data_IF_524041697436
#
_entry.id   IF_524041697436
#
_cell.length_a   1.000
_cell.length_b   1.000
_cell.length_c   1.000
_cell.angle_alpha   90.00
_cell.angle_beta   90.00
_cell.angle_gamma   90.00
#
_symmetry.space_group_name_H-M   'P 1'
#
loop_
_entity.id
_entity.type
_entity.pdbx_description
1 polymer ?
#
# COMPACT_ATOMS: atom_id res chain seq x y z
N UNK A 1 15.19 2.01 -30.66
CA UNK A 1 13.54 1.63 -31.14
C UNK A 1 12.68 2.95 -31.09
N UNK A 2 11.75 2.83 -32.32
CA UNK A 2 11.02 3.74 -32.67
C UNK A 2 9.70 4.16 -31.12
N UNK A 3 9.58 4.96 -30.89
CA UNK A 3 8.31 5.44 -29.74
C UNK A 3 7.02 5.38 -30.41
N UNK A 4 6.32 4.37 -30.49
CA UNK A 4 5.06 4.35 -31.04
C UNK A 4 4.28 5.04 -30.60
N UNK A 5 3.55 6.34 -31.48
CA UNK A 5 2.70 7.41 -30.50
C UNK A 5 1.21 6.68 -31.15
N UNK A 6 0.67 6.31 -30.27
CA UNK A 6 -0.83 5.82 -29.52
C UNK A 6 -1.75 6.82 -29.89
N UNK A 7 -2.73 7.17 -31.14
CA UNK A 7 -3.21 8.29 -31.27
C UNK A 7 -5.11 7.56 -31.10
N UNK A 8 -4.81 6.26 -31.53
CA UNK A 8 -6.41 5.26 -31.70
C UNK A 8 -6.50 4.01 -30.14
N UNK A 9 -7.96 4.33 -29.89
CA UNK A 9 -8.60 3.63 -29.14
C UNK A 9 -8.75 2.44 -29.07
N UNK A 10 -8.80 2.07 -30.76
CA UNK A 10 -8.91 0.60 -30.65
C UNK A 10 -7.46 -0.19 -31.12
N UNK A 11 -6.35 0.23 -30.41
CA UNK A 11 -5.13 -0.18 -30.23
C UNK A 11 -5.22 -1.18 -29.77
N UNK A 12 -4.42 -2.78 -30.10
CA UNK A 12 -4.65 -3.57 -28.65
C UNK A 12 -3.72 -3.29 -27.30
N UNK A 13 -3.12 -2.84 -27.34
CA UNK A 13 -2.28 -2.48 -25.94
C UNK A 13 -2.83 -1.43 -25.36
N UNK A 14 -3.92 -0.36 -25.71
CA UNK A 14 -4.58 0.32 -25.42
C UNK A 14 -6.11 -0.07 -24.56
N UNK A 15 -6.78 -1.20 -25.72
CA UNK A 15 -7.66 -2.41 -25.17
C UNK A 15 -7.28 -3.17 -23.91
N UNK A 16 -6.00 -3.43 -23.94
CA UNK A 16 -5.31 -4.51 -22.86
C UNK A 16 -5.57 -4.09 -21.70
N UNK A 17 -4.75 -2.83 -21.79
CA UNK A 17 -5.03 -1.82 -20.51
C UNK A 17 -6.08 -1.21 -19.98
N UNK A 18 -6.99 -1.02 -20.36
CA UNK A 18 -8.55 -0.99 -20.29
C UNK A 18 -8.93 -1.56 -19.57
N UNK A 19 -9.14 -3.32 -20.13
CA UNK A 19 -9.36 -4.49 -19.45
C UNK A 19 -8.83 -4.54 -17.80
N UNK A 20 -7.84 -4.23 -17.86
CA UNK A 20 -6.65 -4.63 -16.29
C UNK A 20 -7.77 -3.64 -15.32
N UNK A 21 -8.40 -2.59 -15.58
CA UNK A 21 -9.55 -2.56 -14.41
C UNK A 21 -10.53 -3.23 -13.78
N UNK A 22 -10.65 -4.41 -14.64
CA UNK A 22 -11.47 -5.24 -13.85
C UNK A 22 -10.34 -6.61 -13.46
N UNK A 23 -11.04 -7.24 -12.36
CA UNK A 23 -10.49 -7.68 -11.50
C UNK A 23 -9.50 -9.42 -12.48
N UNK A 24 -11.01 -9.32 -12.72
CA UNK A 24 -10.89 -11.05 -13.34
C UNK A 24 -9.95 -10.67 -14.48
N UNK A 25 -9.93 -9.59 -15.38
CA UNK A 25 -8.42 -9.64 -16.62
C UNK A 25 -7.46 -9.48 -15.37
N UNK A 26 -6.95 -9.12 -14.57
CA UNK A 26 -5.92 -8.31 -13.47
C UNK A 26 -5.50 -9.70 -13.56
N UNK A 27 -6.09 -11.10 -12.47
CA UNK A 27 -6.27 -12.23 -12.19
C UNK A 27 -5.64 -13.04 -13.36
N UNK A 28 -6.36 -13.15 -14.75
CA UNK A 28 -6.19 -14.30 -15.50
C UNK A 28 -4.69 -13.29 -16.34
N UNK A 29 -4.54 -12.35 -16.82
CA UNK A 29 -3.13 -11.71 -17.28
C UNK A 29 -1.81 -11.55 -16.15
N UNK A 30 -2.37 -11.93 -14.92
CA UNK A 30 -1.12 -11.96 -13.75
C UNK A 30 -0.46 -10.89 -13.69
N UNK A 31 -0.84 -9.34 -14.25
CA UNK A 31 -1.01 -7.99 -14.15
C UNK A 31 -1.76 -6.60 -13.38
N UNK A 32 -1.01 -5.69 -13.03
CA UNK A 32 -1.56 -4.60 -12.39
C UNK A 32 -1.33 -3.62 -13.39
N UNK A 33 -2.40 -2.60 -13.05
CA UNK A 33 -1.78 -1.27 -13.66
C UNK A 33 -1.35 -0.27 -12.04
N UNK A 34 -0.06 0.82 -12.29
CA UNK A 34 0.40 1.59 -11.95
C UNK A 34 0.05 2.79 -12.14
N UNK A 35 -0.79 3.49 -11.72
CA UNK A 35 -1.16 5.02 -12.31
C UNK A 35 -0.75 5.89 -11.48
N UNK A 36 0.67 7.28 -11.99
CA UNK A 36 0.87 8.01 -11.41
C UNK A 36 2.22 8.32 -11.11
N UNK A 37 2.59 9.59 -11.01
CA UNK A 37 3.80 9.65 -10.96
C UNK A 37 4.50 9.16 -9.82
N UNK A 38 4.04 9.70 -8.49
CA UNK A 38 4.66 9.32 -7.24
C UNK A 38 4.93 7.58 -7.03
N UNK A 39 3.48 6.88 -7.72
CA UNK A 39 3.35 5.56 -7.45
C UNK A 39 3.86 4.51 -8.78
N UNK A 40 4.76 5.34 -9.51
CA UNK A 40 5.42 4.82 -11.00
C UNK A 40 6.81 4.96 -10.41
N UNK A 41 7.37 6.15 -9.63
CA UNK A 41 8.66 6.51 -9.22
C UNK A 41 8.85 5.62 -7.82
N UNK A 42 7.95 5.48 -6.99
CA UNK A 42 8.27 4.49 -6.24
C UNK A 42 8.02 3.11 -6.18
N UNK A 43 7.37 2.64 -7.12
CA UNK A 43 7.60 1.01 -7.77
C UNK A 43 9.10 0.84 -8.57
N UNK A 44 9.23 1.74 -9.20
CA UNK A 44 10.46 1.34 -9.81
C UNK A 44 11.82 1.50 -8.59
N UNK A 45 11.95 2.23 -7.90
CA UNK A 45 12.61 2.74 -6.84
C UNK A 45 12.81 1.25 -5.73
N UNK A 46 11.75 1.10 -5.46
CA UNK A 46 11.50 -0.69 -5.08
C UNK A 46 11.68 -1.72 -5.93
N UNK A 47 12.66 -1.85 -6.71
CA UNK A 47 12.49 -2.89 -8.02
C UNK A 47 11.72 -3.44 -8.29
N UNK A 48 10.25 -2.48 -8.75
CA UNK A 48 9.50 -3.38 -9.55
C UNK A 48 9.82 -3.29 -11.19
N UNK A 49 9.52 -4.12 -12.06
CA UNK A 49 9.99 -4.01 -13.52
C UNK A 49 8.69 -3.91 -14.48
N UNK A 50 7.93 -2.45 -14.87
CA UNK A 50 7.10 -2.82 -15.59
C UNK A 50 7.07 -2.99 -17.01
N UNK A 51 6.27 -3.87 -17.70
CA UNK A 51 6.14 -4.74 -18.55
C UNK A 51 6.37 -3.77 -19.92
N UNK A 52 4.78 -2.80 -19.18
CA UNK A 52 4.11 -1.70 -20.65
C UNK A 52 4.28 0.24 -19.66
N UNK A 53 4.52 1.10 -20.44
CA UNK A 53 4.54 2.35 -20.08
C UNK A 53 3.48 3.34 -21.21
N UNK A 54 2.49 3.78 -20.54
CA UNK A 54 1.91 4.42 -21.37
C UNK A 54 1.85 6.23 -20.69
N UNK A 55 2.16 6.73 -21.42
CA UNK A 55 2.67 8.22 -21.19
C UNK A 55 1.97 9.20 -22.09
N UNK A 56 1.55 10.36 -21.48
CA UNK A 56 1.26 11.89 -22.44
C UNK A 56 1.41 13.03 -21.42
N UNK A 57 2.91 13.59 -22.66
CA UNK A 57 3.39 14.35 -22.60
C UNK A 57 2.41 15.96 -22.15
N UNK A 58 1.23 15.97 -22.68
CA UNK A 58 0.61 17.14 -22.57
C UNK A 58 -0.25 17.02 -21.00
N UNK A 59 -0.63 15.92 -20.61
CA UNK A 59 -0.86 16.04 -19.25
C UNK A 59 0.20 15.83 -18.12
N UNK A 60 1.30 15.94 -18.40
CA UNK A 60 2.30 16.38 -17.64
C UNK A 60 2.12 17.41 -16.70
N UNK A 61 2.35 17.20 -15.16
CA UNK A 61 2.01 18.61 -14.16
C UNK A 61 3.05 19.38 -14.17
N UNK A 62 4.70 19.12 -14.75
CA UNK A 62 5.55 19.85 -14.48
C UNK A 62 6.91 20.20 -15.59
N UNK A 63 6.90 18.44 -16.09
CA UNK A 63 7.91 18.42 -16.83
C UNK A 63 9.10 18.25 -16.54
N UNK A 64 9.26 18.24 -15.08
CA UNK A 64 10.43 18.37 -14.30
C UNK A 64 11.37 16.87 -14.16
N UNK A 65 10.57 15.88 -13.94
CA UNK A 65 11.11 14.11 -14.08
C UNK A 65 10.44 13.71 -14.38
N UNK A 66 8.99 13.37 -15.21
CA UNK A 66 8.23 12.92 -15.99
C UNK A 66 9.31 12.22 -17.00
N UNK A 67 10.17 12.75 -17.60
CA UNK A 67 11.40 12.60 -18.70
C UNK A 67 12.12 11.17 -18.14
N UNK A 68 12.74 11.43 -16.39
CA UNK A 68 13.94 10.67 -16.70
C UNK A 68 13.21 9.15 -16.00
N UNK A 69 11.81 9.43 -15.70
CA UNK A 69 10.96 8.43 -15.12
C UNK A 69 10.74 7.35 -16.40
N UNK A 70 10.49 7.94 -17.32
CA UNK A 70 10.08 7.07 -18.92
C UNK A 70 11.24 6.77 -19.61
N UNK A 71 12.55 7.13 -19.39
CA UNK A 71 14.31 6.40 -19.73
C UNK A 71 14.51 5.50 -18.46
N UNK A 72 13.64 5.98 -17.37
CA UNK A 72 14.19 4.30 -16.65
C UNK A 72 13.16 3.57 -16.50
N UNK A 73 12.40 3.52 -16.75
CA UNK A 73 11.15 2.47 -17.48
C UNK A 73 12.02 1.62 -18.85
N UNK A 74 12.37 2.66 -19.96
CA UNK A 74 12.95 1.97 -20.90
C UNK A 74 14.38 1.13 -20.60
N UNK A 75 15.09 1.44 -19.61
CA UNK A 75 16.21 1.08 -19.18
C UNK A 75 16.27 -0.31 -18.82
N UNK A 76 15.13 -0.53 -18.02
CA UNK A 76 14.28 -1.88 -17.75
C UNK A 76 13.45 -2.68 -18.39
N UNK A 77 13.76 -2.12 -19.78
CA UNK A 77 13.11 -2.95 -20.73
C UNK A 77 11.36 -2.90 -20.91
N UNK A 78 10.58 -2.25 -20.52
CA UNK A 78 9.05 -1.97 -20.44
C UNK A 78 9.30 -1.24 -21.99
N UNK A 79 8.41 -1.96 -22.61
CA UNK A 79 7.78 -1.30 -23.91
C UNK A 79 7.22 0.37 -24.01
N UNK A 80 7.51 1.13 -24.23
CA UNK A 80 7.02 2.67 -24.62
C UNK A 80 6.22 3.12 -25.44
N UNK A 81 5.43 4.04 -24.89
CA UNK A 81 4.06 4.12 -25.82
C UNK A 81 3.35 5.52 -25.30
N UNK A 82 4.18 6.43 -26.04
CA UNK A 82 3.58 7.69 -25.87
C UNK A 82 2.02 7.79 -26.40
N UNK A 83 1.25 8.56 -25.98
CA UNK A 83 -0.58 8.61 -25.97
C UNK A 83 -0.85 9.85 -26.49
N UNK A 84 -1.96 10.51 -27.35
CA UNK A 84 -2.76 11.38 -27.15
C UNK A 84 -3.15 11.68 -26.14
N UNK A 85 -3.38 12.90 -25.52
CA UNK A 85 -4.49 13.16 -23.98
C UNK A 85 -6.23 12.23 -24.39
N UNK A 86 -6.21 12.69 -25.39
CA UNK A 86 -8.10 11.35 -25.34
C UNK A 86 -7.91 10.24 -24.92
N UNK A 87 -6.37 9.58 -25.85
CA UNK A 87 -6.43 8.03 -25.73
C UNK A 87 -5.95 7.69 -24.10
N UNK A 88 -5.08 8.99 -23.25
CA UNK A 88 -4.54 8.56 -22.29
C UNK A 88 -5.83 9.28 -21.20
N UNK A 89 -6.78 9.76 -21.33
CA UNK A 89 -7.85 9.94 -20.36
C UNK A 89 -8.77 8.98 -20.59
N UNK A 90 -8.96 8.00 -21.51
CA UNK A 90 -9.58 6.61 -21.32
C UNK A 90 -8.55 5.54 -20.85
N UNK A 91 -7.18 5.43 -20.83
CA UNK A 91 -6.69 4.70 -19.99
C UNK A 91 -6.78 4.86 -18.30
N UNK A 92 -6.58 6.43 -18.27
CA UNK A 92 -6.55 6.60 -17.00
C UNK A 92 -7.48 6.64 -15.74
N UNK A 93 -7.20 5.45 -15.03
CA UNK A 93 -8.29 5.42 -13.94
C UNK A 93 -8.67 6.56 -12.86
N UNK A 94 -8.13 7.77 -13.23
CA UNK A 94 -8.28 8.85 -12.33
C UNK A 94 -9.43 9.96 -13.05
N UNK A 95 -9.72 10.52 -12.86
CA UNK A 95 -10.49 11.91 -13.54
C UNK A 95 -9.42 12.91 -13.87
N UNK A 96 -8.30 13.29 -13.23
CA UNK A 96 -7.23 13.94 -13.61
C UNK A 96 -5.95 13.20 -13.42
N UNK A 97 -5.44 12.47 -14.88
CA UNK A 97 -4.28 11.50 -15.12
C UNK A 97 -3.12 12.86 -15.36
N UNK A 98 -2.14 12.89 -14.44
CA UNK A 98 -0.97 13.20 -14.78
C UNK A 98 -0.42 12.99 -15.34
N UNK A 99 -0.71 11.53 -16.53
CA UNK A 99 0.06 11.44 -17.78
C UNK A 99 0.91 10.31 -17.68
N UNK A 100 0.86 9.65 -16.52
CA UNK A 100 2.21 8.29 -16.53
C UNK A 100 0.81 6.67 -15.95
N UNK A 101 1.11 5.91 -16.98
CA UNK A 101 0.71 4.65 -16.25
C UNK A 101 1.53 3.50 -17.02
N UNK A 102 1.68 2.58 -15.85
CA UNK A 102 2.66 1.23 -16.02
C UNK A 102 1.59 0.03 -15.94
N UNK A 103 2.00 -0.99 -16.80
CA UNK A 103 1.54 -2.07 -16.80
C UNK A 103 2.64 -2.91 -16.38
N UNK A 104 2.63 -4.01 -15.24
CA UNK A 104 3.15 -4.53 -14.85
C UNK A 104 2.84 -6.04 -14.16
N UNK A 105 3.69 -7.18 -14.04
CA UNK A 105 3.36 -8.17 -12.66
C UNK A 105 2.50 -8.12 -11.66
N UNK A 106 1.85 -8.60 -11.07
CA UNK A 106 1.44 -8.89 -9.80
C UNK A 106 2.38 -9.28 -9.04
N UNK A 107 2.11 -8.73 -7.90
CA UNK A 107 2.87 -9.13 -6.44
C UNK A 107 2.53 -10.27 -5.80
N UNK A 108 3.56 -10.75 -6.19
CA UNK A 108 3.83 -12.46 -5.51
C UNK A 108 4.72 -12.46 -4.52
N UNK A 109 4.64 -12.60 -3.55
CA UNK A 109 4.75 -12.58 -1.71
C UNK A 109 4.01 -13.32 -0.87
N UNK A 110 5.02 -14.22 -0.11
CA UNK A 110 4.40 -15.54 0.58
C UNK A 110 4.68 -15.20 1.93
N UNK A 111 4.39 -15.50 3.03
CA UNK A 111 4.98 -15.47 4.54
C UNK A 111 6.79 -16.27 4.24
N UNK A 112 6.17 -17.13 3.28
CA UNK A 112 8.16 -18.02 3.19
C UNK A 112 8.84 -16.99 2.98
N UNK A 113 8.72 -15.65 1.82
CA UNK A 113 9.48 -14.57 1.92
C UNK A 113 9.58 -13.36 2.88
N UNK A 114 8.91 -13.43 3.91
CA UNK A 114 8.70 -11.96 5.00
C UNK A 114 10.54 -12.67 5.66
N UNK A 115 10.99 -11.62 5.21
CA UNK A 115 12.12 -11.25 6.68
C UNK A 115 11.80 -10.62 7.61
N UNK A 116 12.22 -11.07 8.86
CA UNK A 116 11.42 -9.85 9.97
C UNK A 116 12.60 -10.32 10.87
N UNK A 117 13.65 -8.47 11.58
CA UNK A 117 14.18 -8.17 12.06
C UNK A 117 14.02 -8.94 13.46
N UNK A 118 14.65 -8.69 14.92
CA UNK A 118 14.07 -9.01 16.31
C UNK A 118 13.42 -7.64 16.81
N UNK A 119 12.38 -7.87 17.36
CA UNK A 119 11.36 -6.70 17.73
C UNK A 119 10.88 -6.08 17.00
N UNK A 120 10.30 -7.27 15.71
CA UNK A 120 9.63 -6.46 14.77
C UNK A 120 8.23 -6.30 14.86
N UNK A 121 8.04 -4.86 13.85
CA UNK A 121 6.37 -4.75 14.14
C UNK A 121 5.41 -4.89 12.97
N UNK A 122 4.50 -5.91 12.79
CA UNK A 122 3.58 -6.15 11.59
C UNK A 122 2.05 -5.59 12.04
N UNK A 123 1.77 -5.14 10.96
CA UNK A 123 -0.26 -5.27 10.58
C UNK A 123 -0.72 -6.34 9.95
N UNK A 124 -1.41 -6.37 10.60
CA UNK A 124 -2.65 -7.99 10.04
C UNK A 124 -4.07 -7.24 9.82
N UNK A 125 -4.12 -6.96 8.40
CA UNK A 125 -5.19 -6.74 8.14
C UNK A 125 -6.48 -7.44 7.27
N UNK A 126 -7.38 -8.15 8.52
CA UNK A 126 -8.38 -9.39 8.37
C UNK A 126 -9.85 -8.48 7.69
N UNK A 127 -9.67 -8.85 6.46
CA UNK A 127 -11.03 -8.73 5.60
C UNK A 127 -11.63 -7.30 5.40
N UNK A 128 -10.77 -6.66 4.55
CA UNK A 128 -10.60 -5.17 4.88
C UNK A 128 -11.10 -5.07 3.08
N UNK A 129 -12.36 -4.24 3.57
CA UNK A 129 -13.35 -4.13 1.91
C UNK A 129 -13.41 -3.02 0.90
N UNK A 130 -13.08 -2.03 1.78
CA UNK A 130 -12.76 -0.60 0.94
C UNK A 130 -11.23 -0.39 0.71
N UNK A 131 -10.82 -0.28 -0.37
CA UNK A 131 -9.68 -0.03 -0.83
C UNK A 131 -8.45 0.98 -0.81
N UNK A 132 -9.36 1.84 -0.40
CA UNK A 132 -9.34 3.29 0.39
C UNK A 132 -8.33 2.70 1.58
N UNK A 133 -8.96 2.05 2.12
CA UNK A 133 -8.82 1.91 3.48
C UNK A 133 -7.59 1.36 3.65
N UNK A 134 -7.46 -0.28 2.74
CA UNK A 134 -6.29 -1.08 2.62
C UNK A 134 -5.17 -0.08 2.30
N UNK A 135 -5.05 0.81 1.25
CA UNK A 135 -4.02 1.55 0.62
C UNK A 135 -3.42 2.17 1.76
N UNK A 136 -4.89 3.03 2.61
CA UNK A 136 -3.96 3.86 3.52
C UNK A 136 -3.26 3.56 5.03
N UNK A 137 -3.55 2.10 4.87
CA UNK A 137 -3.17 1.46 6.02
C UNK A 137 -1.79 1.12 5.19
N UNK A 138 -1.41 0.75 4.79
CA UNK A 138 -0.12 0.31 3.19
C UNK A 138 0.38 2.00 3.51
N UNK A 139 0.35 2.92 3.31
CA UNK A 139 1.05 4.32 3.62
C UNK A 139 1.26 4.42 5.07
N UNK A 140 0.54 4.00 5.97
CA UNK A 140 0.63 4.26 7.49
C UNK A 140 1.88 3.33 7.61
N UNK A 141 1.64 2.01 7.32
CA UNK A 141 2.51 1.02 7.77
C UNK A 141 3.92 1.34 7.16
N UNK A 142 3.83 1.79 6.18
CA UNK A 142 5.34 2.35 5.55
C UNK A 142 5.67 3.34 6.27
N UNK A 143 4.76 4.66 6.12
CA UNK A 143 5.52 5.53 7.27
C UNK A 143 6.14 5.62 8.80
N UNK A 144 5.46 4.26 9.70
CA UNK A 144 5.61 4.17 10.77
C UNK A 144 6.79 2.69 10.21
N UNK A 145 7.55 2.45 9.58
CA UNK A 145 8.72 1.74 9.44
C UNK A 145 8.24 0.36 9.99
N UNK A 146 7.21 -0.32 9.63
CA UNK A 146 6.78 -1.55 9.66
C UNK A 146 6.86 -2.58 8.85
N UNK A 147 7.49 -4.01 9.48
CA UNK A 147 8.06 -4.67 8.53
C UNK A 147 7.44 -5.72 7.73
N UNK A 148 6.37 -5.88 7.68
CA UNK A 148 5.31 -6.64 7.02
C UNK A 148 3.60 -6.43 6.88
N UNK A 149 3.05 -6.22 6.39
CA UNK A 149 1.73 -5.91 6.11
C UNK A 149 1.01 -7.49 5.63
N UNK A 150 -0.13 -8.09 6.10
CA UNK A 150 -0.22 -9.45 6.24
C UNK A 150 -1.94 -9.25 6.12
N UNK A 151 -2.35 -9.40 4.55
CA UNK A 151 -3.78 -9.07 4.08
C UNK A 151 -4.07 -10.45 4.31
N UNK A 152 -5.00 -10.71 5.85
CA UNK A 152 -6.10 -11.94 5.80
C UNK A 152 -7.76 -11.83 5.31
N UNK A 153 -8.01 -13.06 5.01
CA UNK A 153 -8.99 -13.94 4.31
C UNK A 153 -9.25 -12.26 3.31
N UNK A 154 -8.70 -12.20 2.16
CA UNK A 154 -8.83 -10.76 1.69
C UNK A 154 -10.64 -10.40 0.93
N UNK A 155 -10.59 -9.49 1.04
CA UNK A 155 -12.19 -8.97 0.65
C UNK A 155 -11.80 -8.18 -0.74
N UNK A 156 -10.20 -7.29 -0.28
CA UNK A 156 -10.16 -5.75 -1.34
C UNK A 156 -8.67 -7.21 -2.17
N UNK A 157 -8.88 -7.10 -3.44
CA UNK A 157 -7.66 -7.11 -3.99
C UNK A 157 -6.22 -6.77 -3.95
N UNK A 158 -5.40 -6.68 -3.72
CA UNK A 158 -4.30 -5.29 -3.27
C UNK A 158 -3.51 -5.02 -4.66
N UNK A 159 -3.65 -6.12 -5.81
CA UNK A 159 -3.42 -5.21 -7.05
C UNK A 159 -4.77 -4.03 -7.28
N UNK A 160 -5.86 -3.85 -6.86
CA UNK A 160 -7.08 -2.79 -7.33
C UNK A 160 -6.06 -1.50 -7.69
N UNK A 161 -5.97 -0.82 -8.50
CA UNK A 161 -5.74 0.51 -8.64
C UNK A 161 -5.74 1.38 -7.66
N UNK A 162 -7.05 1.19 -7.12
CA UNK A 162 -7.30 2.31 -5.97
C UNK A 162 -6.27 1.74 -4.91
N UNK A 163 -6.02 0.78 -4.44
CA UNK A 163 -4.99 0.43 -3.44
C UNK A 163 -3.60 1.20 -3.47
N UNK A 164 -3.27 0.81 -4.70
CA UNK A 164 -1.93 1.50 -5.55
C UNK A 164 -2.21 3.09 -5.47
N UNK A 165 -3.42 3.79 -5.76
CA UNK A 165 -3.24 5.46 -5.45
C UNK A 165 -3.35 5.29 -3.91
N UNK A 166 -4.38 5.04 -3.25
CA UNK A 166 -4.64 4.97 -1.52
C UNK A 166 -3.26 4.46 -1.05
N UNK A 167 -2.33 3.83 -1.06
CA UNK A 167 -1.09 3.78 -0.79
C UNK A 167 -0.09 4.90 -1.59
N UNK A 168 -0.57 5.66 -2.43
CA UNK A 168 0.58 6.82 -2.99
C UNK A 168 1.92 5.98 -3.46
N UNK A 169 1.93 4.51 -3.90
CA UNK A 169 2.53 3.49 -4.47
C UNK A 169 3.87 3.12 -2.75
N UNK A 170 3.83 2.88 -1.50
CA UNK A 170 3.96 2.66 -0.76
C UNK A 170 3.79 0.95 -0.58
N UNK A 171 2.52 0.73 -1.20
CA UNK A 171 2.24 -1.28 -1.58
C UNK A 171 3.87 -1.66 -2.02
N UNK A 172 4.63 -1.14 -2.71
CA UNK A 172 6.20 -1.03 -3.67
C UNK A 172 7.18 -1.09 -2.44
N UNK A 173 7.45 -0.56 -1.07
CA UNK A 173 7.87 -0.30 -0.55
C UNK A 173 7.71 -1.58 0.74
N UNK A 174 6.54 -1.54 0.97
CA UNK A 174 6.03 -2.33 2.02
C UNK A 174 5.71 -3.44 2.02
N UNK A 175 6.95 -4.88 1.91
CA UNK A 175 6.40 -5.87 2.48
C UNK A 175 4.90 -6.54 2.41
N UNK A 176 4.05 -6.41 1.30
CA UNK A 176 2.78 -6.90 1.67
C UNK A 176 2.49 -8.25 1.28
N UNK A 177 1.72 -9.33 2.00
CA UNK A 177 1.79 -10.66 1.93
C UNK A 177 0.34 -10.76 2.02
N UNK A 178 -0.88 -11.63 1.11
CA UNK A 178 -1.78 -12.00 1.52
C UNK A 178 -1.89 -13.63 2.10
N UNK A 179 -2.63 -14.03 3.12
CA UNK A 179 -2.75 -15.10 3.28
C UNK A 179 -4.36 -15.61 4.42
N UNK A 180 -4.46 -17.02 4.91
CA UNK A 180 -5.63 -16.65 5.24
C UNK A 180 -5.24 -16.21 6.93
N UNK A 181 -6.78 -16.18 7.51
CA UNK A 181 -6.85 -16.12 9.52
C UNK A 181 -5.69 -17.29 9.60
N UNK A 182 -5.32 -18.30 9.29
CA UNK A 182 -5.13 -19.53 9.93
C UNK A 182 -3.39 -19.63 10.13
N UNK A 183 -3.37 -19.18 8.85
CA UNK A 183 -1.96 -19.57 7.98
C UNK A 183 -0.79 -17.61 8.73
N UNK A 184 -1.40 -17.04 8.98
CA UNK A 184 -0.90 -15.92 9.58
C UNK A 184 -0.82 -16.00 10.94
N UNK A 185 -2.06 -16.40 11.91
CA UNK A 185 -1.69 -16.89 13.12
C UNK A 185 -0.89 -17.75 13.03
N UNK A 186 -0.73 -18.50 12.36
CA UNK A 186 0.63 -19.86 12.48
C UNK A 186 2.02 -19.20 12.34
N UNK A 187 1.92 -18.50 11.37
CA UNK A 187 3.05 -17.41 11.53
C UNK A 187 3.53 -16.57 12.50
N UNK A 188 2.89 -16.09 12.77
CA UNK A 188 2.97 -15.04 13.91
C UNK A 188 3.40 -15.78 15.31
N UNK A 189 2.58 -16.88 15.84
CA UNK A 189 3.17 -17.89 16.95
C UNK A 189 4.43 -18.40 16.49
N UNK A 190 4.19 -19.21 15.82
CA UNK A 190 5.93 -19.85 15.42
C UNK A 190 6.97 -18.73 15.87
N UNK A 191 6.69 -17.21 15.30
CA UNK A 191 7.85 -16.48 16.04
C UNK A 191 7.76 -15.11 16.91
N UNK A 192 6.81 -16.06 18.05
CA UNK A 192 6.90 -15.32 19.37
C UNK A 192 6.19 -13.90 19.15
N UNK A 193 5.34 -13.10 17.95
CA UNK A 193 4.99 -12.19 18.14
C UNK A 193 3.36 -12.58 19.02
N UNK A 194 3.34 -11.12 19.99
CA UNK A 194 2.31 -10.57 20.49
C UNK A 194 1.45 -9.96 19.86
N UNK A 195 -0.06 -10.65 19.66
CA UNK A 195 -1.34 -10.38 19.05
C UNK A 195 -2.02 -8.81 19.66
N UNK A 196 -2.11 -7.70 18.87
CA UNK A 196 -2.83 -6.58 19.67
C UNK A 196 -3.70 -6.52 18.71
N UNK A 197 -5.12 -6.89 19.28
CA UNK A 197 -6.11 -6.36 18.98
C UNK A 197 -6.72 -5.19 19.17
N UNK A 198 -7.56 -4.41 18.59
CA UNK A 198 -8.28 -3.24 18.67
C UNK A 198 -9.60 -3.23 18.90
N UNK A 199 -10.16 -3.16 19.86
CA UNK A 199 -11.75 -3.17 20.22
C UNK A 199 -12.21 -2.59 20.94
N UNK A 200 -13.29 -1.98 20.67
CA UNK A 200 -14.12 -0.45 21.55
C UNK A 200 -14.16 -1.50 23.57
N UNK A 201 -14.03 -2.88 23.45
CA UNK A 201 -14.55 -3.54 24.13
C UNK A 201 -13.44 -3.89 25.33
N UNK A 202 -12.76 -2.78 25.65
CA UNK A 202 -11.63 -3.50 26.36
C UNK A 202 -11.52 -2.20 27.68
N UNK A 203 -10.85 -2.35 28.73
CA UNK A 203 -10.49 -1.20 29.60
C UNK A 203 -9.36 -0.43 29.21
N UNK A 204 -8.31 -1.43 28.60
CA UNK A 204 -6.87 -1.29 28.12
C UNK A 204 -6.47 -0.25 27.07
N UNK A 205 -6.09 0.82 27.30
CA UNK A 205 -5.67 1.79 26.28
C UNK A 205 -4.61 1.36 24.98
N UNK A 206 -4.76 1.87 24.40
CA UNK A 206 -4.22 1.77 23.28
C UNK A 206 -2.16 2.26 23.58
N UNK A 207 -2.21 3.47 24.48
CA UNK A 207 -0.78 3.95 25.01
C UNK A 207 -0.67 3.25 26.62
N UNK A 208 -1.19 2.08 26.90
CA UNK A 208 -0.76 1.79 28.12
C UNK A 208 0.13 0.22 27.72
N UNK A 209 -0.08 -0.22 27.30
CA UNK A 209 0.56 -1.78 27.27
C UNK A 209 2.02 -1.51 25.96
N UNK A 210 2.60 -2.58 25.98
CA UNK A 210 3.89 -2.58 25.59
C UNK A 210 3.57 -2.79 24.09
N UNK A 211 4.63 -1.77 23.21
CA UNK A 211 4.60 -1.96 21.75
C UNK A 211 6.11 -1.94 21.53
N UNK A 212 6.94 -2.53 21.91
CA UNK A 212 8.58 -2.68 21.65
C UNK A 212 9.03 -3.44 21.49
N UNK A 213 8.71 -5.46 21.36
CA UNK A 213 8.79 -6.79 21.21
C UNK A 213 8.49 -6.78 19.82
N UNK A 214 8.43 -8.00 19.52
CA UNK A 214 7.60 -8.48 18.48
C UNK A 214 6.19 -8.70 18.43
N UNK A 215 5.31 -7.36 17.79
CA UNK A 215 3.93 -7.24 17.54
C UNK A 215 3.53 -7.08 16.26
N UNK A 216 2.39 -7.82 16.87
CA UNK A 216 1.34 -7.57 15.43
C UNK A 216 -0.13 -7.02 15.59
N UNK A 217 -0.40 -5.63 15.27
CA UNK A 217 -1.36 -5.04 15.37
C UNK A 217 -2.18 -5.84 14.22
N UNK A 218 -3.71 -6.33 14.88
CA UNK A 218 -4.61 -6.59 13.95
C UNK A 218 -5.94 -5.74 14.07
N UNK A 219 -6.16 -5.85 13.09
CA UNK A 219 -7.26 -4.76 12.61
C UNK A 219 -8.66 -5.70 11.39
N UNK A 220 -9.67 -5.15 11.69
CA UNK A 220 -11.18 -5.74 10.95
C UNK A 220 -11.68 -5.12 10.12
N UNK A 221 -12.74 -5.55 9.59
CA UNK A 221 -13.93 -4.95 9.38
C UNK A 221 -14.07 -3.63 9.57
N UNK A 222 -14.69 -2.78 8.74
CA UNK A 222 -15.64 -1.58 9.53
C UNK A 222 -16.28 -1.58 10.44
N UNK A 223 -17.49 -2.75 10.14
CA UNK A 223 -18.50 -2.84 10.53
C UNK A 223 -18.25 -3.62 11.83
N UNK A 224 -17.60 -4.71 11.83
CA UNK A 224 -17.58 -6.00 12.63
C UNK A 224 -16.39 -5.92 13.47
N UNK A 225 -15.73 -5.25 12.80
CA UNK A 225 -14.36 -5.04 13.90
C UNK A 225 -13.65 -6.74 13.48
N UNK A 226 -12.53 -7.22 14.11
CA UNK A 226 -12.02 -8.31 14.11
C UNK A 226 -13.00 -9.58 14.32
N UNK A 227 -12.47 -10.68 13.72
CA UNK A 227 -13.62 -11.95 13.94
C UNK A 227 -13.19 -12.79 14.79
N UNK A 228 -14.04 -13.35 15.84
CA UNK A 228 -13.88 -14.17 17.20
C UNK A 228 -12.21 -15.01 16.96
N UNK A 229 -11.71 -15.32 15.86
CA UNK A 229 -10.75 -15.99 15.69
C UNK A 229 -9.21 -15.34 16.10
N UNK A 230 -9.82 -13.90 15.41
CA UNK A 230 -8.61 -13.16 15.91
C UNK A 230 -9.02 -12.83 17.46
N UNK A 231 -9.50 -12.42 18.34
CA UNK A 231 -10.13 -11.57 19.21
C UNK A 231 -10.30 -13.16 20.26
N UNK A 232 -9.93 -14.08 19.96
CA UNK A 232 -9.69 -15.55 20.69
C UNK A 232 -7.82 -15.83 20.65
N UNK A 233 -7.65 -15.17 19.69
CA UNK A 233 -5.90 -15.60 19.71
C UNK A 233 -5.19 -14.10 20.35
N UNK A 234 -5.95 -12.77 20.03
CA UNK A 234 -5.25 -11.72 20.57
C UNK A 234 -4.45 -12.26 22.04
N UNK A 235 -3.36 -11.38 22.15
CA UNK A 235 -2.32 -11.81 23.72
C UNK A 235 -2.73 -10.14 24.65
N UNK A 236 -3.08 -8.77 23.71
CA UNK A 236 -3.46 -7.80 24.30
C UNK A 236 -5.00 -7.06 22.99
N UNK A 237 -5.74 -6.93 23.98
CA UNK A 237 -6.74 -6.13 23.54
C UNK A 237 -6.90 -4.55 23.56
N UNK A 238 -7.08 -3.76 22.88
CA UNK A 238 -6.74 -2.62 23.56
C UNK A 238 -7.78 -1.31 22.94
N UNK A 239 -8.34 -0.36 23.52
CA UNK A 239 -8.98 0.79 22.71
C UNK A 239 -8.52 2.24 22.62
N UNK A 240 -8.84 2.63 21.58
CA UNK A 240 -8.48 4.48 21.43
C UNK A 240 -9.90 4.95 21.98
N UNK A 241 -9.84 5.58 23.14
CA UNK A 241 -11.20 6.58 23.66
C UNK A 241 -11.16 7.65 22.62
N UNK A 242 -12.59 7.49 22.58
CA UNK A 242 -13.51 8.18 21.97
C UNK A 242 -14.06 8.93 23.08
N UNK A 243 -14.50 10.35 23.14
CA UNK A 243 -14.86 11.46 23.87
C UNK A 243 -15.99 12.47 23.25
N UNK A 244 -16.70 12.23 22.10
CA UNK A 244 -17.21 12.69 21.53
C UNK A 244 -18.66 11.25 21.04
N UNK A 245 -19.58 11.87 20.34
CA UNK A 245 -20.62 11.26 19.88
C UNK A 245 -20.05 9.70 18.81
N UNK A 246 -19.24 10.40 18.16
CA UNK A 246 -18.41 8.76 17.27
C UNK A 246 -18.06 7.60 18.51
N UNK A 247 -18.82 6.67 18.07
CA UNK A 247 -18.59 5.48 18.77
C UNK A 247 -17.37 4.37 18.29
N UNK A 248 -16.33 5.01 17.03
CA UNK A 248 -15.16 4.58 16.34
C UNK A 248 -14.96 5.47 15.79
N UNK A 249 -13.52 4.90 14.99
CA UNK A 249 -13.11 5.53 13.66
C UNK A 249 -12.97 5.14 12.54
N UNK A 250 -12.64 5.42 11.76
CA UNK A 250 -12.28 4.25 10.30
C UNK A 250 -10.59 3.79 10.82
N UNK A 251 -11.07 2.63 10.26
CA UNK A 251 -10.09 1.55 10.26
C UNK A 251 -8.89 1.89 9.99
N UNK A 252 -8.37 2.77 8.99
CA UNK A 252 -7.22 3.13 8.84
C UNK A 252 -6.69 4.09 9.55
N UNK A 253 -7.30 4.79 10.07
CA UNK A 253 -6.80 5.95 11.36
C UNK A 253 -6.78 5.54 12.46
N UNK A 254 -7.67 4.37 13.08
CA UNK A 254 -7.19 3.65 14.11
C UNK A 254 -5.97 2.73 13.88
N UNK A 255 -5.76 2.30 12.81
CA UNK A 255 -4.55 1.26 12.77
C UNK A 255 -3.25 2.77 12.93
N UNK A 256 -3.62 3.84 12.22
CA UNK A 256 -2.19 4.64 11.86
C UNK A 256 -2.06 4.72 13.51
N UNK A 257 -3.10 5.74 14.16
CA UNK A 257 -2.62 5.69 15.91
C UNK A 257 -1.91 4.74 16.41
N UNK A 258 -2.26 3.53 16.36
CA UNK A 258 -1.54 2.38 17.25
C UNK A 258 -0.14 2.08 16.64
N UNK A 259 -0.42 2.34 15.32
CA UNK A 259 1.72 2.29 14.68
C UNK A 259 1.91 3.56 15.52
N UNK A 260 1.67 4.81 15.15
CA UNK A 260 2.74 5.78 15.96
C UNK A 260 2.60 5.67 17.21
N UNK A 261 1.92 5.00 17.69
CA UNK A 261 1.90 4.61 19.27
C UNK A 261 3.54 3.57 19.75
N UNK A 262 2.95 2.46 19.10
CA UNK A 262 4.15 2.04 18.56
C UNK A 262 5.60 2.67 18.20
N UNK A 263 5.79 3.27 17.29
CA UNK A 263 6.93 4.53 16.93
C UNK A 263 7.31 5.34 18.12
N UNK A 264 6.16 5.51 18.78
CA UNK A 264 6.81 6.46 19.98
C UNK A 264 7.34 5.74 20.96
N UNK A 265 6.90 4.51 21.26
CA UNK A 265 7.48 3.51 22.18
C UNK A 265 8.77 2.87 22.06
N UNK A 266 8.78 2.64 20.61
CA UNK A 266 10.39 2.21 20.29
C UNK A 266 11.01 3.62 20.27
N UNK A 267 11.28 4.69 19.63
CA UNK A 267 11.74 5.76 19.99
C UNK A 267 12.41 5.87 21.51
N UNK A 268 11.66 5.77 22.11
CA UNK A 268 11.36 5.56 23.81
C UNK A 268 12.67 4.93 24.54
N UNK A 269 12.45 3.81 23.64
CA UNK A 269 13.76 2.25 23.94
C UNK A 269 14.68 2.40 22.89
N UNK A 270 15.02 3.62 22.42
CA UNK A 270 16.29 3.21 21.37
C UNK A 270 16.20 2.30 20.09
N UNK A 271 15.26 1.90 19.59
CA UNK A 271 14.86 1.25 18.76
C UNK A 271 15.17 1.75 17.39
N UNK A 272 14.08 2.84 17.33
CA UNK A 272 14.05 3.84 16.27
C UNK A 272 15.00 4.86 16.74
N UNK A 273 15.53 5.72 15.35
CA UNK A 273 16.06 6.65 15.22
C UNK A 273 15.07 7.63 14.36
N UNK A 274 14.62 8.65 14.91
CA UNK A 274 13.34 9.48 14.15
C UNK A 274 14.66 9.99 12.96
N UNK A 275 13.88 10.29 11.75
CA UNK A 275 14.98 10.84 10.80
C UNK A 275 15.42 12.35 11.22
N UNK A 276 16.05 12.81 10.56
CA UNK A 276 16.63 14.56 10.74
C UNK A 276 15.48 14.99 10.23
N UNK A 277 15.21 16.22 10.74
CA UNK A 277 13.82 17.15 10.20
C UNK A 277 14.57 17.87 9.06
N UNK A 278 13.66 17.41 7.84
CA UNK A 278 13.85 18.20 6.57
C UNK A 278 13.47 19.03 6.80
N UNK A 279 14.00 20.05 6.19
CA UNK A 279 13.98 21.40 6.11
C UNK A 279 11.74 21.45 5.24
N UNK A 280 10.88 21.74 5.80
CA UNK A 280 10.10 22.24 4.75
C UNK A 280 10.39 23.05 3.84
N UNK A 281 9.88 21.93 2.77
CA UNK A 281 10.80 22.80 1.32
C UNK A 281 9.21 23.59 0.69
N UNK A 282 8.31 23.77 1.49
CA UNK A 282 7.09 24.23 0.82
C UNK A 282 6.77 23.56 -0.14
N UNK A 283 6.03 23.88 -0.84
CA UNK A 283 5.85 23.25 -2.30
C UNK A 283 6.90 23.48 -3.38
N UNK A 284 7.72 24.12 -2.92
CA UNK A 284 9.21 23.96 -3.83
C UNK A 284 10.29 23.28 -3.93
N UNK A 285 10.08 21.91 -3.22
CA UNK A 285 10.79 20.44 -3.12
C UNK A 285 10.19 19.44 -3.21
N UNK A 286 8.59 19.73 -3.71
CA UNK A 286 7.63 18.63 -4.37
C UNK A 286 7.88 19.34 -5.93
N UNK A 287 8.57 19.91 -5.98
CA UNK A 287 8.86 21.27 -7.36
C UNK A 287 9.97 20.51 -7.65
N UNK A 288 10.79 19.81 -7.11
CA UNK A 288 12.14 19.02 -7.65
C UNK A 288 11.92 17.74 -8.13
#
# INVERSE_FOLDING_TARGET
MTELNITSLANPKVKHAIRLRQRSHRDEAGQMLVEGYRECRRALDNGYRPQMLFYCEALWLKHLNEPALVQQCRALGAEIYACSAPVFGKLAYRERPDGLLMVGPHLRRTLADVRLPDNALVVVAEAIEKPGNLGTILRSADAAGVHAVIVCDRCTDIHNPNVVRASTGTLFSVPVVEASSDEALAFLRARGFCILATTPHTEHLHCTVPLTGNVAIAVGTEQYGLTEQWMNAADLRVRIPMFGLADSLNVASATTILLFEAVRQRIAAGQLTPPAAEAWHGEAAFDA
#
